data_IF_230114795661
#
_entry.id   IF_230114795661
#
_cell.length_a   1.000
_cell.length_b   1.000
_cell.length_c   1.000
_cell.angle_alpha   90.00
_cell.angle_beta   90.00
_cell.angle_gamma   90.00
#
_symmetry.space_group_name_H-M   'P 1'
#
loop_
_entity.id
_entity.type
_entity.pdbx_description
1 polymer ?
#
# COMPACT_ATOMS: atom_id res chain seq x y z
N UNK A 1 4.40 8.53 -22.44
CA UNK A 1 4.89 7.43 -20.90
C UNK A 1 5.49 6.38 -22.00
N UNK A 2 6.70 6.29 -21.23
CA UNK A 2 7.66 5.27 -22.93
C UNK A 2 8.75 4.26 -21.44
N UNK A 3 9.06 4.80 -20.29
CA UNK A 3 9.41 4.07 -19.52
C UNK A 3 9.71 4.14 -18.24
N UNK A 4 9.29 2.92 -17.57
CA UNK A 4 8.61 2.61 -16.24
C UNK A 4 9.52 2.07 -15.28
N UNK A 5 9.87 2.41 -14.08
CA UNK A 5 10.88 1.82 -12.88
C UNK A 5 9.65 0.94 -12.31
N UNK A 6 9.59 -0.51 -12.64
CA UNK A 6 8.65 -0.92 -10.92
C UNK A 6 9.34 -1.50 -10.11
N UNK A 7 9.08 -0.53 -8.89
CA UNK A 7 9.86 -1.03 -7.97
C UNK A 7 9.02 -2.31 -6.99
N UNK A 8 9.63 -3.39 -6.18
CA UNK A 8 9.23 -4.13 -5.74
C UNK A 8 10.10 -4.31 -4.23
N UNK A 9 9.13 -4.97 -3.26
CA UNK A 9 10.39 -6.10 -2.26
C UNK A 9 9.49 -7.28 -2.11
N UNK A 10 10.32 -8.00 -1.85
CA UNK A 10 9.93 -9.45 -1.08
C UNK A 10 10.42 -10.06 -0.27
N UNK A 11 10.30 -10.62 0.95
CA UNK A 11 10.58 -11.20 2.11
C UNK A 11 10.36 -13.13 1.95
N UNK A 12 10.47 -13.96 1.47
CA UNK A 12 10.38 -15.79 1.88
C UNK A 12 8.88 -15.73 1.75
N UNK A 13 8.93 -15.13 0.32
CA UNK A 13 7.86 -15.29 -1.15
C UNK A 13 7.65 -15.40 -2.23
N UNK A 14 8.96 -16.94 -2.28
CA UNK A 14 9.37 -17.22 -3.70
C UNK A 14 7.76 -17.41 -4.55
N UNK A 15 7.18 -18.42 -4.29
CA UNK A 15 5.92 -18.58 -5.48
C UNK A 15 4.64 -17.27 -5.84
N UNK A 16 4.46 -16.79 -4.77
CA UNK A 16 3.72 -15.23 -4.75
C UNK A 16 4.57 -13.71 -6.00
N UNK A 17 6.40 -13.89 -5.49
CA UNK A 17 6.78 -13.09 -6.05
C UNK A 17 7.22 -13.37 -7.76
N UNK A 18 6.99 -14.58 -7.91
CA UNK A 18 7.57 -15.58 -9.58
C UNK A 18 6.18 -15.56 -9.98
N UNK A 19 5.23 -15.46 -9.40
CA UNK A 19 3.41 -15.34 -10.07
C UNK A 19 3.67 -13.79 -10.15
N UNK A 20 3.73 -12.67 -9.65
CA UNK A 20 3.38 -11.39 -9.39
C UNK A 20 4.26 -11.57 -11.24
N UNK A 21 5.67 -11.19 -11.04
CA UNK A 21 6.80 -11.45 -11.98
C UNK A 21 6.42 -12.03 -13.55
N UNK A 22 5.47 -13.34 -13.85
CA UNK A 22 4.85 -13.76 -14.57
C UNK A 22 4.05 -12.70 -15.25
N UNK A 23 2.77 -12.32 -14.01
CA UNK A 23 1.43 -12.14 -14.31
C UNK A 23 1.97 -10.59 -15.09
N UNK A 24 2.90 -10.09 -14.88
CA UNK A 24 3.25 -8.35 -15.32
C UNK A 24 3.86 -8.86 -16.46
N UNK A 25 4.82 -9.30 -16.96
CA UNK A 25 5.00 -10.30 -18.00
C UNK A 25 4.25 -10.48 -19.16
N UNK A 26 3.36 -11.45 -18.67
CA UNK A 26 2.17 -12.12 -19.60
C UNK A 26 1.49 -10.72 -20.08
N UNK A 27 1.21 -10.08 -19.22
CA UNK A 27 0.01 -8.77 -19.65
C UNK A 27 0.93 -7.92 -20.34
N UNK A 28 1.79 -7.09 -20.23
CA UNK A 28 2.40 -6.55 -20.88
C UNK A 28 2.91 -7.28 -22.49
N UNK A 29 3.25 -8.14 -22.83
CA UNK A 29 3.38 -8.83 -23.65
C UNK A 29 2.43 -8.83 -24.58
N UNK A 30 0.88 -8.88 -24.05
CA UNK A 30 -0.11 -8.92 -24.92
C UNK A 30 -0.62 -7.54 -25.14
N UNK A 31 -0.38 -6.61 -24.41
CA UNK A 31 -1.25 -5.14 -24.78
C UNK A 31 -0.20 -4.21 -25.17
N UNK A 32 1.21 -4.07 -24.37
CA UNK A 32 1.53 -2.75 -25.02
C UNK A 32 3.30 -3.69 -24.79
N UNK A 33 4.15 -3.59 -25.85
CA UNK A 33 5.55 -3.93 -26.15
C UNK A 33 5.89 -2.53 -26.44
N UNK A 34 5.08 -1.26 -26.48
CA UNK A 34 5.99 -0.21 -26.79
C UNK A 34 6.54 0.90 -25.14
N UNK A 35 5.93 0.13 -24.59
CA UNK A 35 6.43 0.47 -22.93
C UNK A 35 7.73 -0.29 -22.79
N UNK A 36 8.39 0.74 -22.17
CA UNK A 36 10.11 -0.38 -21.74
C UNK A 36 10.13 -0.41 -20.10
N UNK A 37 9.93 -1.40 -19.70
CA UNK A 37 9.88 -2.13 -18.20
C UNK A 37 11.25 -1.89 -17.31
N UNK A 38 11.68 -1.86 -16.39
CA UNK A 38 12.67 -2.25 -15.51
C UNK A 38 12.28 -2.33 -14.07
N UNK A 39 12.63 -3.62 -13.50
CA UNK A 39 12.08 -4.00 -12.36
C UNK A 39 13.62 -3.95 -11.75
N UNK A 40 12.96 -3.24 -10.61
CA UNK A 40 14.09 -3.17 -9.20
C UNK A 40 13.23 -3.55 -8.02
N UNK A 41 13.75 -4.87 -7.78
CA UNK A 41 13.34 -5.40 -6.22
C UNK A 41 14.81 -5.99 -5.35
N UNK A 42 13.70 -5.54 -4.12
CA UNK A 42 14.92 -5.87 -2.95
C UNK A 42 14.39 -6.85 -2.67
N UNK A 43 15.33 -7.79 -2.48
CA UNK A 43 15.31 -8.66 -1.92
C UNK A 43 15.49 -8.75 -0.21
N UNK A 44 14.32 -8.43 0.38
CA UNK A 44 14.64 -8.28 2.03
C UNK A 44 15.06 -9.54 2.72
N UNK A 45 16.51 -10.40 2.70
CA UNK A 45 17.05 -10.93 3.39
C UNK A 45 15.80 -12.43 3.01
N UNK A 46 15.44 -12.76 1.98
CA UNK A 46 15.09 -13.88 1.61
C UNK A 46 16.08 -15.24 2.13
N UNK A 47 15.11 -16.59 2.58
CA UNK A 47 15.81 -17.60 2.89
C UNK A 47 15.47 -18.79 2.29
N UNK A 48 14.70 -18.21 1.37
CA UNK A 48 13.42 -19.52 0.35
C UNK A 48 14.20 -19.95 -1.22
N UNK A 49 15.03 -18.88 -1.34
CA UNK A 49 15.65 -18.84 -2.69
C UNK A 49 15.14 -18.32 -3.67
N UNK A 50 14.03 -17.42 -3.33
CA UNK A 50 13.33 -16.06 -4.37
C UNK A 50 14.14 -15.75 -5.13
N UNK A 51 16.05 -15.32 -4.84
CA UNK A 51 16.75 -14.43 -5.59
C UNK A 51 16.85 -15.19 -6.18
N UNK A 52 16.95 -16.47 -6.44
CA UNK A 52 17.86 -17.47 -6.99
C UNK A 52 16.86 -18.14 -8.13
N UNK A 53 15.76 -18.32 -7.92
CA UNK A 53 14.64 -18.58 -8.53
C UNK A 53 14.26 -17.41 -10.05
N UNK A 54 14.14 -15.91 -9.22
CA UNK A 54 14.54 -14.96 -10.29
C UNK A 54 15.14 -15.01 -11.14
N UNK A 55 16.64 -15.31 -10.83
CA UNK A 55 18.08 -14.89 -12.21
C UNK A 55 17.85 -16.10 -13.01
N UNK A 56 17.16 -17.56 -12.54
CA UNK A 56 16.91 -18.54 -13.52
C UNK A 56 15.30 -18.76 -14.16
N UNK A 57 14.85 -17.24 -14.15
CA UNK A 57 13.44 -16.97 -15.12
C UNK A 57 13.83 -16.15 -16.17
N UNK A 58 13.60 -16.20 -17.09
CA UNK A 58 13.76 -15.34 -18.64
C UNK A 58 12.97 -14.44 -18.45
N UNK A 59 13.03 -13.11 -18.04
CA UNK A 59 12.27 -12.27 -18.11
C UNK A 59 13.00 -11.01 -19.69
N UNK A 60 11.56 -10.77 -20.30
CA UNK A 60 12.05 -9.61 -21.46
C UNK A 60 12.31 -8.50 -21.26
N UNK A 61 12.44 -7.78 -19.80
CA UNK A 61 12.95 -6.58 -19.56
C UNK A 61 14.13 -7.18 -18.11
N UNK A 62 14.58 -6.02 -18.06
CA UNK A 62 15.82 -5.70 -17.43
C UNK A 62 14.95 -6.78 -15.74
N UNK A 63 15.96 -7.42 -14.96
CA UNK A 63 15.61 -7.10 -13.61
C UNK A 63 16.59 -7.22 -12.94
N UNK A 64 16.66 -5.96 -11.95
CA UNK A 64 17.36 -6.09 -11.24
C UNK A 64 17.27 -6.38 -9.77
N UNK A 65 17.84 -7.06 -9.30
CA UNK A 65 17.71 -8.00 -7.56
C UNK A 65 18.65 -7.15 -6.97
N UNK A 66 18.00 -6.25 -5.42
CA UNK A 66 19.06 -5.49 -4.75
C UNK A 66 18.94 -6.35 -3.21
N UNK A 67 20.17 -5.96 -2.55
CA UNK A 67 20.00 -6.88 -1.47
C UNK A 67 19.68 -5.79 -0.07
N UNK A 68 18.53 -6.51 0.14
CA UNK A 68 18.36 -6.17 1.86
C UNK A 68 19.24 -6.55 2.95
N UNK A 69 18.76 -5.93 4.00
CA UNK A 69 19.03 -5.96 5.53
C UNK A 69 18.42 -7.51 6.02
N UNK A 70 17.41 -7.42 5.76
CA UNK A 70 16.20 -8.59 6.30
C UNK A 70 15.60 -8.02 7.52
N UNK A 71 15.42 -6.82 7.58
CA UNK A 71 14.83 -5.97 8.51
C UNK A 71 14.25 -4.47 7.70
N UNK A 72 14.29 -4.58 6.64
CA UNK A 72 13.94 -3.09 5.81
C UNK A 72 12.18 -2.90 6.02
N UNK A 73 11.84 -4.30 6.04
CA UNK A 73 9.93 -4.11 5.71
C UNK A 73 9.85 -4.03 4.13
N UNK A 74 8.63 -3.70 4.12
CA UNK A 74 8.03 -3.11 2.93
C UNK A 74 8.35 -1.63 2.45
N UNK A 75 8.32 -0.44 3.56
CA UNK A 75 8.71 0.54 3.38
C UNK A 75 10.39 0.41 2.89
N UNK A 76 11.32 0.03 3.98
CA UNK A 76 12.60 0.73 3.42
C UNK A 76 12.99 -0.89 2.22
N UNK A 77 12.50 -1.67 1.99
CA UNK A 77 12.46 -2.44 0.43
C UNK A 77 12.33 -1.39 -0.59
N UNK A 78 11.07 -1.03 -0.83
CA UNK A 78 10.61 -0.11 -1.38
C UNK A 78 11.55 1.67 -1.90
N UNK A 79 11.86 1.87 -0.54
CA UNK A 79 13.09 2.98 -0.84
C UNK A 79 14.23 2.43 -1.03
N UNK A 80 14.80 1.58 -1.00
CA UNK A 80 16.03 0.98 -1.93
C UNK A 80 15.78 0.34 -3.28
N UNK A 81 14.63 -0.17 -3.60
CA UNK A 81 14.10 -0.09 -5.05
C UNK A 81 14.48 1.17 -6.04
N UNK A 82 13.68 2.12 -5.20
CA UNK A 82 13.02 3.42 -6.09
C UNK A 82 14.77 3.86 -5.99
N UNK A 83 15.40 4.09 -4.85
CA UNK A 83 17.06 4.46 -5.45
C UNK A 83 17.49 4.37 -6.09
N UNK A 84 17.73 2.71 -6.26
CA UNK A 84 18.35 2.44 -7.24
C UNK A 84 17.94 2.46 -9.13
N UNK A 85 16.66 3.13 -8.82
CA UNK A 85 15.70 3.53 -9.91
C UNK A 85 15.95 4.81 -10.40
N UNK A 86 16.07 5.59 -9.40
CA UNK A 86 16.33 6.92 -9.79
C UNK A 86 18.32 7.02 -10.01
N UNK A 87 19.00 5.92 -9.81
CA UNK A 87 20.40 6.40 -9.84
C UNK A 87 20.34 5.89 -11.16
N UNK A 88 19.79 5.18 -12.08
CA UNK A 88 19.79 4.53 -13.09
C UNK A 88 19.43 5.32 -14.44
N UNK A 89 18.19 6.49 -13.68
CA UNK A 89 17.63 7.35 -14.31
C UNK A 89 16.81 6.91 -15.93
N UNK A 90 16.11 8.55 -16.06
CA UNK A 90 15.32 8.47 -17.54
C UNK A 90 14.20 7.42 -17.39
N UNK A 91 13.63 7.46 -16.37
CA UNK A 91 11.78 6.70 -16.21
C UNK A 91 11.17 7.66 -16.32
N UNK A 92 10.21 7.63 -16.76
CA UNK A 92 9.05 8.64 -16.84
C UNK A 92 7.92 8.85 -15.40
N UNK A 93 8.41 7.30 -15.02
CA UNK A 93 7.31 7.15 -13.42
C UNK A 93 7.72 5.66 -12.85
N UNK A 94 7.17 5.90 -11.95
CA UNK A 94 7.29 4.42 -11.19
C UNK A 94 6.06 3.75 -10.66
N UNK A 95 6.46 2.45 -10.73
CA UNK A 95 5.14 1.55 -10.40
C UNK A 95 5.29 0.88 -8.95
N UNK A 96 4.82 1.38 -8.08
CA UNK A 96 5.09 0.48 -7.27
C UNK A 96 3.97 -0.86 -7.05
N UNK A 97 4.68 -2.26 -6.96
CA UNK A 97 4.53 -3.48 -7.09
C UNK A 97 4.56 -4.70 -5.86
N UNK A 98 3.27 -4.98 -5.27
CA UNK A 98 3.69 -5.77 -4.08
C UNK A 98 3.81 -7.16 -4.77
N UNK A 99 4.64 -7.93 -4.17
CA UNK A 99 5.04 -8.81 -4.70
C UNK A 99 4.01 -10.40 -5.01
N UNK A 100 2.89 -9.96 -4.27
CA UNK A 100 1.66 -10.87 -3.92
C UNK A 100 0.50 -10.55 -4.66
N UNK A 101 0.48 -9.51 -5.39
CA UNK A 101 -0.58 -8.96 -7.08
C UNK A 101 -0.09 -10.11 -7.86
N UNK A 102 -1.28 -10.12 -9.04
CA UNK A 102 -1.52 -10.57 -9.98
C UNK A 102 -2.06 -9.68 -11.38
N UNK A 103 -1.22 -9.11 -12.21
CA UNK A 103 -1.71 -8.09 -12.64
C UNK A 103 -2.60 -8.78 -13.69
N UNK A 104 -3.96 -7.71 -13.99
CA UNK A 104 -4.88 -8.49 -15.31
C UNK A 104 -4.24 -7.17 -16.26
N UNK A 105 -4.88 -7.98 -17.42
CA UNK A 105 -4.38 -7.41 -18.64
C UNK A 105 -5.07 -5.50 -19.30
N UNK A 106 -6.21 -5.45 -17.99
CA UNK A 106 -6.72 -3.97 -17.81
C UNK A 106 -6.33 -2.94 -17.70
N UNK A 107 -5.04 -3.50 -17.04
CA UNK A 107 -4.15 -2.56 -15.82
C UNK A 107 -3.03 -1.84 -17.04
N UNK A 108 -3.16 -2.56 -18.43
CA UNK A 108 -1.70 -1.47 -19.37
C UNK A 108 -2.66 -1.24 -20.58
N UNK A 109 -3.89 -1.05 -20.72
CA UNK A 109 -5.05 -0.18 -21.58
C UNK A 109 -4.97 1.28 -20.66
N UNK A 110 -5.87 0.99 -19.00
CA UNK A 110 -5.71 1.90 -18.51
C UNK A 110 -4.52 2.99 -18.01
N UNK A 111 -3.29 2.24 -17.71
CA UNK A 111 -2.38 3.10 -17.56
C UNK A 111 -1.94 4.14 -18.30
N UNK A 112 -2.03 3.51 -19.46
CA UNK A 112 -1.77 4.61 -20.83
C UNK A 112 -2.71 6.03 -20.70
N UNK A 113 -4.08 4.95 -21.04
CA UNK A 113 -5.25 6.07 -21.20
C UNK A 113 -5.42 6.97 -19.62
N UNK A 114 -4.72 6.79 -18.44
CA UNK A 114 -4.72 7.87 -17.21
C UNK A 114 -3.68 8.81 -17.53
N UNK A 115 -2.47 8.37 -18.27
CA UNK A 115 -1.42 9.10 -18.07
C UNK A 115 -2.34 10.47 -19.31
N UNK A 116 -2.60 10.11 -20.60
CA UNK A 116 -3.52 10.97 -21.17
C UNK A 116 -4.52 11.61 -20.69
N UNK A 117 -5.61 10.99 -20.11
CA UNK A 117 -6.53 12.03 -19.43
C UNK A 117 -6.11 12.90 -18.23
N UNK A 118 -5.16 12.80 -17.72
CA UNK A 118 -4.76 13.33 -16.71
C UNK A 118 -4.36 14.94 -16.86
N UNK A 119 -3.65 14.40 -18.31
CA UNK A 119 -2.81 15.50 -19.39
C UNK A 119 -3.54 16.73 -19.27
N UNK A 120 -4.72 16.06 -20.54
CA UNK A 120 -5.64 16.68 -20.78
C UNK A 120 -6.41 17.48 -19.98
N UNK A 121 -6.84 16.88 -18.65
CA UNK A 121 -8.00 17.75 -17.79
C UNK A 121 -7.40 18.30 -16.60
N UNK A 122 -6.10 18.39 -16.52
CA UNK A 122 -5.50 18.51 -15.54
C UNK A 122 -4.12 19.30 -15.77
N UNK A 123 -3.50 19.16 -16.84
CA UNK A 123 -2.62 20.37 -17.69
C UNK A 123 -1.13 19.32 -16.74
N UNK A 124 -1.34 18.54 -16.24
CA UNK A 124 0.03 17.66 -15.31
C UNK A 124 -0.69 16.17 -15.17
N UNK A 125 0.59 15.44 -15.03
CA UNK A 125 0.49 13.65 -14.76
C UNK A 125 0.71 13.93 -13.22
N UNK A 126 -0.16 12.77 -12.70
CA UNK A 126 -0.38 12.54 -11.29
C UNK A 126 -0.04 11.18 -10.97
N UNK A 127 -0.87 11.05 -9.91
CA UNK A 127 -0.72 9.29 -9.19
C UNK A 127 -1.46 8.51 -9.53
N UNK A 128 -1.81 7.22 -10.13
CA UNK A 128 -2.38 6.74 -10.93
C UNK A 128 -2.37 4.97 -10.13
N UNK A 129 -3.40 5.25 -9.13
CA UNK A 129 -4.16 3.93 -8.66
C UNK A 129 -4.98 2.94 -8.94
N UNK A 130 -4.29 1.67 -9.19
CA UNK A 130 -4.72 0.24 -9.64
C UNK A 130 -5.57 -0.41 -8.02
N UNK A 131 -6.65 0.04 -8.74
CA UNK A 131 -7.68 -1.16 -7.84
C UNK A 131 -7.31 -2.74 -7.85
N UNK A 132 -7.58 -3.10 -6.77
CA UNK A 132 -7.99 -4.81 -6.84
C UNK A 132 -9.01 -5.64 -5.97
N UNK A 133 -8.89 -6.89 -6.59
CA UNK A 133 -9.75 -7.73 -6.52
C UNK A 133 -9.32 -8.84 -5.90
N UNK A 134 -10.29 -9.70 -5.03
CA UNK A 134 -10.18 -11.26 -4.75
C UNK A 134 -10.28 -11.70 -5.53
N UNK A 135 -9.20 -12.84 -5.83
CA UNK A 135 -9.14 -13.69 -6.94
C UNK A 135 -10.21 -14.56 -6.98
N UNK A 136 -10.55 -15.20 -5.72
CA UNK A 136 -11.81 -16.41 -5.80
C UNK A 136 -12.77 -15.81 -5.58
N UNK A 137 -13.24 -14.71 -4.89
CA UNK A 137 -14.65 -14.24 -4.52
C UNK A 137 -15.15 -12.80 -5.51
N UNK A 138 -13.99 -12.06 -6.19
CA UNK A 138 -14.05 -10.69 -7.02
C UNK A 138 -14.41 -9.27 -6.34
N UNK A 139 -14.73 -9.90 -4.64
CA UNK A 139 -14.40 -8.57 -4.01
C UNK A 139 -13.53 -7.67 -3.92
N UNK A 140 -13.68 -6.37 -3.83
CA UNK A 140 -12.88 -5.53 -3.95
C UNK A 140 -11.82 -5.62 -2.86
N UNK A 141 -10.83 -5.36 -2.93
CA UNK A 141 -9.84 -5.32 -2.06
C UNK A 141 -8.90 -4.33 -1.46
N UNK A 142 -8.32 -3.42 -2.40
CA UNK A 142 -7.77 -2.72 -2.08
C UNK A 142 -7.85 -1.87 -3.67
N UNK A 143 -7.11 -0.23 -3.36
CA UNK A 143 -7.63 0.89 -4.37
C UNK A 143 -7.50 2.27 -3.61
N UNK A 144 -8.16 3.35 -4.42
CA UNK A 144 -8.36 4.48 -3.64
C UNK A 144 -9.80 4.51 -3.01
N UNK A 145 -9.20 6.01 -2.61
CA UNK A 145 -10.45 6.12 -1.26
C UNK A 145 -10.37 7.88 -0.68
N UNK A 146 -11.45 8.45 0.19
CA UNK A 146 -11.94 9.44 0.55
C UNK A 146 -11.91 9.77 2.11
N UNK A 147 -11.27 10.42 2.54
CA UNK A 147 -11.38 10.56 4.17
C UNK A 147 -12.95 11.52 4.50
N UNK A 148 -13.73 10.83 4.61
CA UNK A 148 -14.59 11.07 4.99
C UNK A 148 -15.56 11.45 6.50
N UNK A 149 -14.59 11.59 6.94
CA UNK A 149 -14.31 11.57 8.54
C UNK A 149 -12.71 12.21 8.61
N UNK A 150 -11.91 13.33 8.49
CA UNK A 150 -10.62 13.77 9.03
C UNK A 150 -10.34 13.44 10.72
N UNK A 151 -11.73 13.29 11.11
CA UNK A 151 -11.39 13.73 13.02
C UNK A 151 -10.64 12.09 13.07
N UNK A 152 -11.39 11.79 12.81
CA UNK A 152 -11.62 9.95 12.75
C UNK A 152 -10.55 8.88 12.15
N UNK A 153 -10.43 9.71 10.56
CA UNK A 153 -9.70 9.29 9.49
C UNK A 153 -10.45 7.63 9.25
N UNK A 154 -12.22 7.96 9.21
CA UNK A 154 -13.50 7.15 8.65
C UNK A 154 -12.54 7.46 7.03
N UNK A 155 -12.32 6.31 6.36
CA UNK A 155 -12.45 6.36 4.75
C UNK A 155 -13.86 5.48 4.43
N UNK A 156 -13.77 6.18 3.00
CA UNK A 156 -15.03 5.09 1.89
C UNK A 156 -13.95 5.05 0.85
N UNK A 157 -13.84 3.41 0.86
CA UNK A 157 -13.14 2.91 -0.25
C UNK A 157 -13.92 3.56 -1.99
N UNK A 158 -13.57 3.20 -2.86
CA UNK A 158 -13.89 3.64 -4.31
C UNK A 158 -13.57 2.57 -5.48
N UNK A 159 -14.62 1.76 -5.39
CA UNK A 159 -14.30 0.40 -6.32
C UNK A 159 -14.50 0.91 -7.61
N UNK A 160 -13.51 0.62 -8.59
CA UNK A 160 -13.84 0.68 -10.23
C UNK A 160 -15.00 0.80 -10.41
N UNK A 161 -15.05 1.67 -11.25
CA UNK A 161 -17.13 1.98 -12.22
C UNK A 161 -16.19 2.43 -13.63
N UNK A 162 -15.93 2.13 -14.00
CA UNK A 162 -15.57 1.89 -15.85
C UNK A 162 -15.20 3.39 -15.96
N UNK A 163 -14.82 4.34 -15.20
CA UNK A 163 -14.18 5.90 -15.25
C UNK A 163 -13.16 5.94 -14.39
N UNK A 164 -12.20 6.93 -14.89
CA UNK A 164 -11.39 7.77 -14.13
C UNK A 164 -11.89 8.50 -13.02
N UNK A 165 -11.73 8.10 -11.94
CA UNK A 165 -12.15 8.78 -10.74
C UNK A 165 -11.17 9.40 -9.89
N UNK A 166 -11.40 10.45 -9.51
CA UNK A 166 -10.40 11.39 -8.29
C UNK A 166 -10.62 10.30 -6.56
N UNK A 167 -9.20 10.67 -5.95
CA UNK A 167 -9.25 10.66 -4.58
C UNK A 167 -8.57 10.98 -3.91
N UNK A 168 -8.51 10.97 -2.78
CA UNK A 168 -7.73 11.74 -1.44
C UNK A 168 -6.39 10.75 -1.43
N UNK A 169 -6.41 9.50 -1.19
CA UNK A 169 -5.60 8.80 -1.44
C UNK A 169 -5.94 7.53 -1.63
N UNK A 170 -4.31 6.46 -1.80
CA UNK A 170 -4.66 5.32 -2.04
C UNK A 170 -3.77 3.80 -1.47
N UNK A 171 -3.92 2.80 -1.62
CA UNK A 171 -3.10 1.62 -0.96
C UNK A 171 -1.80 1.63 -2.47
N UNK A 172 -0.53 0.86 -1.83
CA UNK A 172 0.49 0.86 -2.87
C UNK A 172 0.97 -0.48 -3.62
N UNK A 173 -0.68 -1.34 -3.79
CA UNK A 173 -0.45 -2.55 -4.15
C UNK A 173 -0.21 -2.45 -5.66
N UNK A 174 -0.72 -1.44 -6.47
CA UNK A 174 -0.59 -1.37 -7.66
C UNK A 174 -0.56 0.00 -7.84
N UNK A 175 0.53 0.75 -7.98
CA UNK A 175 -0.13 1.78 -8.06
C UNK A 175 1.43 3.26 -8.97
N UNK A 176 0.85 3.64 -10.38
CA UNK A 176 1.57 4.32 -10.79
C UNK A 176 1.90 5.68 -10.23
N UNK A 177 3.51 5.99 -10.07
CA UNK A 177 3.74 7.42 -9.69
C UNK A 177 4.41 8.18 -11.01
N UNK A 178 4.09 9.36 -11.51
CA UNK A 178 4.48 10.11 -12.17
C UNK A 178 6.09 10.69 -11.38
N UNK A 179 6.77 10.90 -12.94
CA UNK A 179 8.08 11.68 -12.36
C UNK A 179 8.01 13.08 -11.72
N UNK A 180 7.09 13.71 -12.60
CA UNK A 180 6.45 15.02 -11.88
C UNK A 180 5.82 15.20 -10.54
N UNK A 181 5.43 14.18 -10.12
CA UNK A 181 5.51 14.02 -8.22
C UNK A 181 6.46 13.82 -8.07
N UNK A 182 6.93 12.84 -8.30
CA UNK A 182 8.27 12.90 -8.17
C UNK A 182 9.59 13.82 -7.53
N UNK A 183 9.22 14.45 -8.36
CA UNK A 183 10.24 16.01 -8.39
C UNK A 183 9.75 17.14 -7.41
N UNK A 184 9.03 16.64 -7.35
CA UNK A 184 7.82 18.04 -6.20
C UNK A 184 7.77 17.18 -4.84
N UNK A 185 7.78 15.44 -4.64
CA UNK A 185 7.54 14.80 -3.08
C UNK A 185 9.07 14.48 -2.67
N UNK A 186 10.00 13.89 -3.82
CA UNK A 186 10.39 13.06 -3.82
C UNK A 186 9.82 11.47 -3.03
N UNK A 187 10.92 11.04 -2.84
CA UNK A 187 10.76 9.67 -2.88
C UNK A 187 9.89 9.16 -1.33
N UNK A 188 9.69 7.83 -1.23
CA UNK A 188 8.54 7.29 0.24
C UNK A 188 9.58 8.21 1.41
N UNK A 189 9.12 8.41 2.52
CA UNK A 189 9.53 9.33 3.94
C UNK A 189 10.48 8.07 4.45
N UNK A 190 11.29 7.94 4.70
CA UNK A 190 12.38 6.85 5.64
C UNK A 190 11.88 6.56 6.98
N UNK A 191 11.46 7.56 7.74
CA UNK A 191 10.97 7.31 8.78
C UNK A 191 10.14 6.37 9.28
N UNK A 192 9.21 6.17 8.08
CA UNK A 192 8.08 4.87 8.36
C UNK A 192 8.96 3.62 8.14
N UNK A 193 8.23 2.53 9.14
CA UNK A 193 9.03 1.63 9.31
C UNK A 193 8.28 -0.13 8.64
N UNK A 194 6.90 0.27 8.44
CA UNK A 194 6.11 -0.95 8.10
C UNK A 194 4.48 -0.26 7.89
N UNK A 195 4.32 -0.37 6.55
CA UNK A 195 2.76 0.34 6.38
C UNK A 195 1.93 1.87 6.12
N UNK A 196 1.20 2.04 5.46
CA UNK A 196 0.58 3.85 5.62
C UNK A 196 1.62 5.17 5.12
N UNK A 197 2.85 4.69 4.64
CA UNK A 197 3.79 5.47 3.47
C UNK A 197 3.17 5.68 2.21
N UNK A 198 2.50 4.58 1.59
CA UNK A 198 1.40 4.59 0.45
C UNK A 198 0.50 5.91 0.79
N UNK A 199 -0.36 5.92 1.60
CA UNK A 199 -1.26 6.78 2.17
C UNK A 199 -0.60 7.86 2.43
N UNK A 200 0.09 8.74 3.16
CA UNK A 200 0.78 9.22 3.23
C UNK A 200 1.15 10.15 1.97
N UNK A 201 1.94 9.32 1.04
CA UNK A 201 2.72 9.66 0.03
C UNK A 201 1.82 10.28 -0.81
N UNK A 202 0.53 9.64 -1.15
CA UNK A 202 -0.68 10.04 -1.84
C UNK A 202 -1.54 11.32 -1.64
N UNK A 203 -1.59 11.26 0.06
CA UNK A 203 -2.62 12.57 0.15
C UNK A 203 -1.89 13.68 0.23
N UNK A 204 -0.24 13.53 0.49
CA UNK A 204 0.53 14.61 0.04
C UNK A 204 0.49 15.41 -1.44
N UNK A 205 0.70 13.90 -2.29
CA UNK A 205 0.32 14.61 -3.69
C UNK A 205 -1.06 15.34 -3.55
N UNK A 206 -1.97 14.52 -3.37
CA UNK A 206 -3.47 15.40 -3.77
C UNK A 206 -3.33 16.94 -2.46
N UNK A 207 -2.80 16.77 -1.88
CA UNK A 207 -2.73 18.04 -0.75
C UNK A 207 -1.78 18.74 -1.83
N UNK A 208 -1.04 18.71 -2.58
CA UNK A 208 0.23 19.39 -3.37
C UNK A 208 -0.26 19.88 -4.95
N UNK A 209 -2.08 19.32 -5.00
CA UNK A 209 -2.48 19.96 -6.50
C UNK A 209 -2.44 18.48 -7.34
N UNK A 210 -1.72 17.12 -7.14
CA UNK A 210 -1.51 16.56 -7.82
C UNK A 210 -2.79 15.89 -8.23
N UNK A 211 -3.34 15.51 -9.51
CA UNK A 211 -4.39 13.99 -9.30
C UNK A 211 -3.98 13.10 -9.11
N UNK A 212 -4.67 12.78 -8.04
CA UNK A 212 -4.54 10.96 -7.78
C UNK A 212 -6.00 10.34 -8.21
N UNK A 213 -5.84 9.42 -8.84
CA UNK A 213 -6.92 8.76 -9.98
C UNK A 213 -7.10 7.14 -9.72
N UNK A 214 -8.24 7.02 -10.00
CA UNK A 214 -8.44 5.31 -9.75
C UNK A 214 -8.68 4.92 -10.96
N UNK A 215 -7.74 3.82 -11.45
CA UNK A 215 -8.14 3.84 -13.10
C UNK A 215 -9.38 3.10 -12.92
N UNK A 216 -10.25 2.69 -14.36
CA UNK A 216 -11.21 2.65 -14.88
C UNK A 216 -11.98 1.14 -13.97
N UNK A 217 -10.98 0.29 -14.02
CA UNK A 217 -11.20 -1.34 -14.33
C UNK A 217 -10.46 -2.25 -12.90
N UNK A 218 -10.44 -3.18 -12.56
CA UNK A 218 -9.70 -3.69 -11.66
C UNK A 218 -8.32 -3.86 -12.24
N UNK A 219 -7.41 -3.93 -11.61
CA UNK A 219 -5.52 -3.39 -12.41
C UNK A 219 -4.72 -5.04 -11.90
N UNK A 220 -6.04 -5.24 -11.13
CA UNK A 220 -4.90 -6.97 -10.26
C UNK A 220 -5.87 -7.30 -9.56
N UNK A 221 -5.55 -8.68 -9.09
CA UNK A 221 -5.99 -9.73 -8.43
C UNK A 221 -4.87 -9.89 -6.97
N UNK A 222 -5.16 -9.75 -5.81
CA UNK A 222 -4.96 -9.89 -4.37
C UNK A 222 -5.78 -9.79 -3.50
N UNK A 223 -5.00 -11.35 -2.82
CA UNK A 223 -6.12 -11.98 -1.46
C UNK A 223 -5.64 -10.50 -0.63
N UNK A 224 -7.10 -10.15 0.55
CA UNK A 224 -6.97 -9.77 1.49
C UNK A 224 -6.80 -11.03 2.82
N UNK A 225 -5.01 -11.21 2.79
CA UNK A 225 -4.49 -11.66 4.14
C UNK A 225 -4.52 -11.23 5.19
N UNK A 226 -4.55 -9.68 5.24
CA UNK A 226 -5.35 -9.52 6.77
C UNK A 226 -6.26 -9.91 7.46
N UNK A 227 -6.16 -10.71 8.07
CA UNK A 227 -7.07 -11.63 8.41
C UNK A 227 -7.46 -10.54 9.25
N UNK A 228 -9.29 -9.91 9.41
CA UNK A 228 -9.94 -8.88 10.31
C UNK A 228 -9.46 -9.00 11.92
N UNK A 229 -9.36 -10.30 12.09
CA UNK A 229 -9.50 -10.93 13.38
C UNK A 229 -8.14 -11.07 14.35
N UNK A 230 -6.99 -11.06 13.59
CA UNK A 230 -6.09 -12.41 14.24
C UNK A 230 -5.30 -11.53 15.39
N UNK A 231 -5.36 -10.02 14.82
CA UNK A 231 -4.05 -9.10 15.92
C UNK A 231 -4.54 -8.48 16.91
N UNK A 232 -6.06 -8.30 16.70
CA UNK A 232 -7.06 -6.99 17.23
C UNK A 232 -7.44 -7.40 18.59
N UNK A 233 -8.21 -8.93 18.45
CA UNK A 233 -9.01 -9.72 19.14
C UNK A 233 -8.00 -10.16 20.42
N UNK A 234 -6.50 -10.49 20.51
CA UNK A 234 -5.61 -10.54 21.81
C UNK A 234 -5.17 -9.46 22.34
N UNK A 235 -5.41 -8.46 21.70
CA UNK A 235 -4.60 -7.26 22.41
C UNK A 235 -5.01 -6.80 23.85
N UNK A 236 -6.52 -7.04 23.95
CA UNK A 236 -6.79 -6.20 24.61
C UNK A 236 -7.10 -7.24 26.21
N UNK A 237 -6.33 -8.71 25.98
CA UNK A 237 -6.41 -9.84 26.50
C UNK A 237 -4.81 -9.52 26.94
N UNK A 238 -3.90 -9.04 26.60
CA UNK A 238 -2.35 -9.61 26.80
C UNK A 238 -2.09 -8.36 28.29
N UNK A 239 -1.18 -9.05 29.08
CA UNK A 239 -0.94 -8.17 30.16
C UNK A 239 -0.35 -6.81 29.89
N UNK A 240 -0.01 -5.69 30.49
CA UNK A 240 0.29 -4.37 29.98
C UNK A 240 1.68 -4.46 29.61
N UNK A 241 2.38 -5.01 29.88
CA UNK A 241 4.40 -5.36 29.41
C UNK A 241 4.42 -5.50 27.75
N UNK A 242 3.31 -6.39 27.62
CA UNK A 242 3.12 -6.80 25.88
C UNK A 242 2.01 -5.76 25.10
N UNK A 243 1.04 -5.49 25.45
CA UNK A 243 0.81 -4.62 25.09
C UNK A 243 1.11 -2.99 24.84
N UNK A 244 2.07 -2.89 25.71
CA UNK A 244 3.04 -1.62 25.17
C UNK A 244 4.05 -2.17 24.32
N UNK A 245 4.47 -3.02 24.36
CA UNK A 245 5.37 -3.82 23.04
C UNK A 245 4.83 -3.58 22.02
N UNK A 246 3.04 -4.23 21.59
CA UNK A 246 2.85 -4.58 20.79
C UNK A 246 2.11 -3.02 20.17
N UNK A 247 2.10 -2.12 20.85
CA UNK A 247 1.83 -0.52 20.35
C UNK A 247 2.79 0.17 19.70
N UNK A 248 3.72 -0.55 20.17
CA UNK A 248 5.12 0.13 19.79
C UNK A 248 5.62 -0.81 18.11
N UNK A 249 5.60 -1.90 18.31
CA UNK A 249 6.07 -3.36 17.37
C UNK A 249 5.17 -2.48 16.27
N UNK A 250 6.28 -2.92 14.88
CA UNK A 250 5.79 -2.64 13.35
C UNK A 250 4.75 -3.47 12.82
N UNK A 251 5.02 -4.52 13.34
CA UNK A 251 3.93 -5.41 13.03
C UNK A 251 2.71 -5.02 13.89
N UNK A 252 2.08 -4.63 14.76
CA UNK A 252 1.48 -4.33 15.70
C UNK A 252 0.63 -3.26 15.85
N UNK A 253 0.42 -2.08 16.28
CA UNK A 253 -0.57 -0.79 16.16
C UNK A 253 0.30 0.17 15.64
N UNK A 254 1.35 -0.26 15.71
CA UNK A 254 2.84 0.69 15.13
C UNK A 254 2.32 2.47 15.58
N UNK A 255 2.28 2.61 16.79
CA UNK A 255 2.24 4.14 17.00
C UNK A 255 2.59 4.65 16.12
N UNK A 256 4.14 4.44 16.40
CA UNK A 256 5.30 5.62 15.97
C UNK A 256 5.03 6.29 14.25
N UNK A 257 4.42 4.90 13.60
CA UNK A 257 4.07 5.35 11.77
C UNK A 257 2.64 6.44 12.25
N UNK A 258 1.65 6.05 13.55
CA UNK A 258 0.51 6.71 13.26
C UNK A 258 0.73 8.21 13.89
N UNK A 259 1.69 8.68 14.77
CA UNK A 259 2.11 9.98 14.69
C UNK A 259 2.59 10.73 13.69
N UNK A 260 3.68 9.56 12.59
CA UNK A 260 4.38 10.15 12.09
C UNK A 260 3.34 10.64 10.52
N UNK A 261 2.14 10.13 10.58
CA UNK A 261 1.20 9.59 9.44
C UNK A 261 0.51 11.41 10.27
N UNK A 262 0.22 11.72 11.25
CA UNK A 262 -0.46 12.54 11.77
C UNK A 262 0.30 14.01 11.46
N UNK A 263 1.24 13.91 12.12
CA UNK A 263 2.14 15.17 11.87
C UNK A 263 2.34 15.21 10.64
N UNK A 264 2.40 14.54 9.75
CA UNK A 264 2.68 14.69 8.22
C UNK A 264 1.29 15.62 7.17
N UNK A 265 0.41 14.81 7.53
CA UNK A 265 -1.01 14.74 6.87
C UNK A 265 -2.13 15.51 7.55
N UNK A 266 -2.33 15.48 8.95
CA UNK A 266 -3.26 16.15 9.84
C UNK A 266 -2.46 16.41 11.50
N UNK A 267 -1.82 17.44 11.60
CA UNK A 267 -0.64 17.59 12.44
C UNK A 267 -1.61 17.96 13.60
N UNK A 268 -2.96 18.34 13.51
CA UNK A 268 -3.44 18.26 14.92
C UNK A 268 -4.37 17.57 15.54
N UNK A 269 -4.37 16.22 14.94
CA UNK A 269 -4.56 14.75 15.47
C UNK A 269 -2.92 14.08 16.24
N UNK A 270 -2.42 14.65 16.36
CA UNK A 270 -0.91 14.06 16.70
C UNK A 270 -0.73 13.56 18.24
N UNK A 271 -1.83 14.99 18.87
CA UNK A 271 -1.95 14.50 20.85
C UNK A 271 -3.20 13.88 21.05
N UNK A 272 -4.03 13.97 19.46
CA UNK A 272 -5.80 12.92 19.47
C UNK A 272 -4.98 11.43 19.69
N UNK A 273 -4.14 11.13 18.96
CA UNK A 273 -3.54 9.55 18.65
C UNK A 273 -2.23 9.18 19.76
N UNK A 274 -1.31 10.21 20.43
CA UNK A 274 -0.80 9.90 20.60
C UNK A 274 -1.46 9.73 22.40
N UNK A 275 -2.18 10.11 22.80
CA UNK A 275 -3.22 9.96 24.02
C UNK A 275 -4.11 8.35 23.97
N UNK A 276 -4.94 8.61 22.67
CA UNK A 276 -5.54 7.33 22.34
C UNK A 276 -4.43 6.21 22.29
N UNK A 277 -3.47 6.10 21.98
CA UNK A 277 -2.76 5.28 21.61
C UNK A 277 -2.40 4.91 22.76
N UNK A 278 -1.73 5.73 23.93
CA UNK A 278 -1.68 4.86 25.42
C UNK A 278 -2.49 4.50 26.16
N UNK A 279 -4.64 5.56 26.18
CA UNK A 279 -5.06 4.95 26.57
C UNK A 279 -5.69 3.43 26.14
N UNK A 280 -5.57 3.14 24.95
CA UNK A 280 -5.47 1.33 24.28
C UNK A 280 -4.79 0.67 25.16
N UNK A 281 -3.53 0.99 25.43
CA UNK A 281 -2.60 0.11 26.50
C UNK A 281 -3.29 -0.48 27.82
N UNK A 282 -3.13 1.22 28.16
CA UNK A 282 -3.13 1.33 29.90
C UNK A 282 -4.70 0.91 30.09
N UNK A 283 -5.65 1.44 29.49
CA UNK A 283 -7.42 1.52 29.90
C UNK A 283 -7.96 0.28 28.92
N UNK A 284 -7.86 -0.56 27.99
CA UNK A 284 -7.87 -1.78 27.04
C UNK A 284 -9.79 -1.43 27.22
N UNK A 285 -10.34 -2.30 27.91
CA UNK A 285 -11.58 -2.33 28.60
C UNK A 285 -12.53 -0.99 28.64
N UNK A 286 -11.99 0.02 29.04
CA UNK A 286 -12.56 1.30 28.95
C UNK A 286 -12.50 1.94 27.62
N UNK A 287 -11.36 2.06 27.07
CA UNK A 287 -11.19 2.45 25.50
C UNK A 287 -12.25 1.64 24.94
N UNK A 288 -12.40 -0.02 24.79
CA UNK A 288 -12.86 -0.74 23.72
C UNK A 288 -15.08 -0.06 24.16
N UNK A 289 -15.14 -0.01 25.49
CA UNK A 289 -16.49 0.69 25.63
C UNK A 289 -16.93 1.62 24.88
N UNK A 290 -15.74 2.85 25.35
CA UNK A 290 -16.21 3.97 24.53
C UNK A 290 -16.00 4.64 22.98
N UNK A 291 -15.37 3.32 22.45
CA UNK A 291 -15.03 2.92 21.09
C UNK A 291 -16.62 2.48 20.68
N UNK A 292 -16.87 1.63 21.21
CA UNK A 292 -18.33 0.82 20.56
C UNK A 292 -19.53 1.50 20.56
N UNK A 293 -19.65 2.43 21.77
CA UNK A 293 -20.45 3.39 22.35
C UNK A 293 -20.27 4.44 20.91
N UNK A 294 -19.62 5.17 20.55
CA UNK A 294 -18.96 5.85 19.56
C UNK A 294 -19.68 5.76 18.14
N UNK A 295 -19.51 4.24 17.80
CA UNK A 295 -19.80 3.49 16.36
C UNK A 295 -21.83 2.81 16.50
N UNK A 296 -22.26 3.29 17.73
CA UNK A 296 -23.76 2.92 17.63
C UNK A 296 -23.82 1.88 17.83
N UNK A 297 -22.78 0.92 18.47
CA UNK A 297 -23.03 -0.55 18.41
C UNK A 297 -23.42 -0.62 20.01
N UNK A 298 -25.12 -1.14 20.41
CA UNK A 298 -25.65 -1.51 21.58
C UNK A 298 -25.16 -2.49 22.44
N UNK A 299 -24.16 -2.52 23.40
CA UNK A 299 -23.53 -3.35 24.31
C UNK A 299 -23.14 -5.03 23.83
N UNK A 300 -21.98 -5.33 23.26
CA UNK A 300 -21.89 -6.71 23.14
C UNK A 300 -21.33 -6.76 24.65
N UNK A 301 -21.99 -8.26 24.95
CA UNK A 301 -21.49 -8.51 26.57
C UNK A 301 -20.06 -8.47 26.37
N UNK A 302 -19.19 -8.50 26.83
CA UNK A 302 -17.38 -9.01 26.93
C UNK A 302 -17.06 -9.81 27.49
N UNK A 303 -17.00 -11.18 26.74
CA UNK A 303 -16.95 -12.13 27.36
C UNK A 303 -15.02 -13.05 27.04
N UNK A 304 -14.33 -12.71 27.70
CA UNK A 304 -13.00 -12.96 26.72
C UNK A 304 -12.78 -14.34 26.32
N UNK A 305 -14.18 -15.20 26.46
CA UNK A 305 -14.16 -16.20 26.05
C UNK A 305 -14.91 -16.77 24.96
N UNK A 306 -16.01 -15.83 23.99
CA UNK A 306 -16.14 -15.76 23.06
C UNK A 306 -15.76 -15.51 21.66
N UNK A 307 -16.06 -16.68 20.80
CA UNK A 307 -15.54 -17.00 19.45
C UNK A 307 -16.82 -15.27 19.13
N UNK A 308 -16.90 -14.57 19.07
CA UNK A 308 -18.22 -13.92 18.16
C UNK A 308 -17.45 -13.22 16.63
N UNK A 309 -17.93 -13.89 15.59
CA UNK A 309 -17.83 -13.38 14.19
C UNK A 309 -18.78 -12.05 14.59
N UNK A 310 -18.65 -10.65 13.90
CA UNK A 310 -18.78 -9.41 13.84
C UNK A 310 -19.19 -10.00 11.72
N UNK A 311 -19.97 -9.94 11.48
CA UNK A 311 -20.82 -9.98 10.43
C UNK A 311 -20.59 -8.72 10.06
#
# INVERSE_FOLDING_TARGET
>A
MNRIAVLMTCHNRKDKTLRCLSSLQDGWRITNRELFLSIFITDDGCTDGTAQAIREQSFTFPVHILQGSGNLYWNGGMINSWKAARAEGGFDGYLWLNDDVVVLSEFWTDLPAADIFCQENYGKKGIYVGSTKDADTGAFTYGGFNYVNKLTLKDQLLPPNGSFQTCEAGHGNITYVSENVVNHLGIFCDKYIHGGTDHDYTYLAHKAGFPVLILPHYAAACRNDHSKDGGRKNFFSLPLRERLHYLHSPLGLNLHNALLFSRRCFPWRYPIILITGYLKALFPKTYYRCYLRARGVKQISWDPNTNHSCS
#
